data_IF_320543072800
#
_entry.id   IF_320543072800
#
_cell.length_a   1.000
_cell.length_b   1.000
_cell.length_c   1.000
_cell.angle_alpha   90.00
_cell.angle_beta   90.00
_cell.angle_gamma   90.00
#
_symmetry.space_group_name_H-M   'P 1'
#
loop_
_entity.id
_entity.type
_entity.pdbx_description
1 polymer ?
#
# COMPACT_ATOMS: atom_id res chain seq x y z
N UNK A 1 10.32 -6.84 -19.75
CA UNK A 1 9.89 -5.84 -18.64
C UNK A 1 10.80 -5.72 -17.06
N UNK A 2 11.44 -4.45 -17.08
CA UNK A 2 12.14 -4.70 -15.91
C UNK A 2 11.40 -4.78 -14.76
N UNK A 3 12.74 -5.47 -13.53
CA UNK A 3 12.10 -5.63 -12.50
C UNK A 3 11.60 -4.23 -11.49
N UNK A 4 12.30 -3.27 -12.21
CA UNK A 4 12.28 -1.37 -11.79
C UNK A 4 10.55 -0.93 -12.35
N UNK A 5 10.06 -1.89 -13.36
CA UNK A 5 8.74 -1.36 -13.59
C UNK A 5 7.48 -1.59 -12.62
N UNK A 6 7.99 -2.84 -12.10
CA UNK A 6 7.65 -3.69 -11.01
C UNK A 6 7.50 -2.96 -9.78
N UNK A 7 8.48 -2.91 -9.45
CA UNK A 7 8.72 -1.83 -8.04
C UNK A 7 8.18 -0.28 -8.05
N UNK A 8 7.88 0.30 -9.35
CA UNK A 8 7.51 1.58 -9.51
C UNK A 8 6.03 1.51 -9.28
N UNK A 9 5.58 0.12 -10.03
CA UNK A 9 4.18 -0.24 -10.07
C UNK A 9 3.62 -0.25 -8.82
N UNK A 10 3.80 -0.89 -7.74
CA UNK A 10 3.98 -1.58 -6.57
C UNK A 10 4.36 -0.16 -5.62
N UNK A 11 4.89 0.79 -5.75
CA UNK A 11 4.94 1.93 -4.74
C UNK A 11 4.36 2.66 -5.56
N UNK A 12 3.47 3.12 -6.58
CA UNK A 12 2.71 3.78 -6.94
C UNK A 12 0.97 3.49 -6.10
N UNK A 13 0.85 2.14 -6.34
CA UNK A 13 -0.11 1.11 -5.16
C UNK A 13 -0.15 1.00 -3.88
N UNK A 14 1.11 0.98 -3.53
CA UNK A 14 1.40 1.67 -2.21
C UNK A 14 0.86 2.80 -1.76
N UNK A 15 1.50 3.55 -2.34
CA UNK A 15 0.66 5.23 -2.37
C UNK A 15 -0.35 5.58 -2.36
N UNK A 16 -1.22 4.72 -3.10
CA UNK A 16 -2.81 4.69 -3.16
C UNK A 16 -3.53 4.71 -1.92
N UNK A 17 -2.84 3.60 -1.50
CA UNK A 17 -3.39 2.95 -0.06
C UNK A 17 -3.05 3.50 1.05
N UNK A 18 -1.97 4.34 0.83
CA UNK A 18 -1.81 5.27 2.36
C UNK A 18 -2.78 6.48 1.76
N UNK A 19 -3.08 7.41 1.00
CA UNK A 19 -4.23 8.00 0.13
C UNK A 19 -5.56 7.63 1.11
N UNK A 20 -6.05 6.29 0.45
CA UNK A 20 -7.22 5.56 1.02
C UNK A 20 -7.27 6.04 2.42
N UNK A 21 -5.81 5.24 3.09
CA UNK A 21 -5.83 5.27 4.91
C UNK A 21 -6.34 6.43 5.26
N UNK A 22 -5.70 7.66 4.81
CA UNK A 22 -5.56 8.94 5.30
C UNK A 22 -6.85 9.73 4.99
N UNK A 23 -7.47 9.33 3.97
CA UNK A 23 -9.04 10.06 3.39
C UNK A 23 -9.77 9.01 4.39
N UNK A 24 -10.00 7.41 5.03
CA UNK A 24 -10.73 7.21 5.89
C UNK A 24 -10.65 7.76 6.82
N UNK A 25 -9.03 7.85 7.53
CA UNK A 25 -9.05 8.42 8.84
C UNK A 25 -9.45 9.90 9.16
N UNK A 26 -9.28 10.56 8.30
CA UNK A 26 -9.93 12.06 8.25
C UNK A 26 -11.54 11.96 8.18
N UNK A 27 -12.55 10.81 7.31
CA UNK A 27 -13.81 10.58 7.57
C UNK A 27 -14.43 10.57 9.23
N UNK A 28 -15.13 11.65 9.16
CA UNK A 28 -15.80 11.86 10.47
C UNK A 28 -16.33 10.30 10.76
N UNK A 29 -16.64 9.27 10.13
CA UNK A 29 -16.92 8.08 11.02
C UNK A 29 -15.97 7.12 10.21
N UNK A 30 -15.07 6.75 10.51
CA UNK A 30 -14.32 6.20 9.79
C UNK A 30 -14.34 4.42 9.75
N UNK A 31 -14.47 3.79 9.09
CA UNK A 31 -14.77 2.12 9.01
C UNK A 31 -13.38 1.68 9.29
N UNK A 32 -13.69 0.94 10.26
CA UNK A 32 -12.34 0.44 11.11
C UNK A 32 -11.79 -1.04 9.95
N UNK A 33 -12.91 -1.59 9.54
CA UNK A 33 -12.68 -2.80 8.51
C UNK A 33 -11.70 -2.87 7.45
N UNK A 34 -12.28 -1.37 6.82
CA UNK A 34 -11.54 -1.04 5.49
C UNK A 34 -10.13 -0.63 5.88
N UNK A 35 -9.97 0.53 7.08
CA UNK A 35 -8.87 0.96 7.60
C UNK A 35 -7.63 -0.42 8.02
N UNK A 36 -8.20 -1.60 8.60
CA UNK A 36 -7.76 -2.97 8.60
C UNK A 36 -7.04 -3.30 7.31
N UNK A 37 -8.21 -3.77 6.27
CA UNK A 37 -8.05 -4.10 4.86
C UNK A 37 -6.80 -3.08 4.07
N UNK A 38 -6.76 -2.17 4.39
CA UNK A 38 -5.69 -1.18 4.04
C UNK A 38 -4.55 -1.50 4.22
N UNK A 39 -4.19 -1.38 5.69
CA UNK A 39 -3.09 -1.77 6.30
C UNK A 39 -2.53 -3.32 5.92
N UNK A 40 -3.41 -4.16 5.58
CA UNK A 40 -3.12 -5.62 5.57
C UNK A 40 -2.57 -5.46 4.16
N UNK A 41 -2.88 -4.67 3.03
CA UNK A 41 -2.64 -4.79 1.59
C UNK A 41 -1.08 -3.72 1.83
N UNK A 42 -0.73 -2.75 2.75
CA UNK A 42 0.27 -1.89 2.62
C UNK A 42 1.18 -2.77 3.05
N UNK A 43 0.90 -3.44 4.79
CA UNK A 43 2.07 -4.41 4.63
C UNK A 43 2.39 -5.81 3.42
N UNK A 44 1.48 -5.94 2.70
CA UNK A 44 1.61 -6.99 1.78
C UNK A 44 3.02 -6.49 0.14
N UNK A 45 2.39 -5.17 -0.09
CA UNK A 45 3.28 -4.66 -1.12
C UNK A 45 4.19 -4.50 -0.34
N UNK A 46 4.58 -3.75 1.05
CA UNK A 46 5.62 -3.86 1.41
C UNK A 46 6.88 -4.65 1.44
N UNK A 47 6.11 -5.98 2.16
CA UNK A 47 7.13 -7.31 1.94
C UNK A 47 7.29 -7.69 0.30
N UNK A 48 6.24 -7.80 -1.10
CA UNK A 48 6.76 -7.90 -2.10
C UNK A 48 7.33 -6.58 -2.81
N UNK A 49 7.97 -5.45 -2.05
CA UNK A 49 8.56 -4.61 -2.57
C UNK A 49 10.25 -4.97 -2.04
N UNK A 50 10.30 -5.24 -0.61
CA UNK A 50 11.30 -5.75 -0.16
C UNK A 50 11.86 -7.27 -0.49
N UNK A 51 11.09 -7.84 -1.07
CA UNK A 51 11.59 -9.06 -2.31
C UNK A 51 11.71 -8.86 -3.15
N UNK A 52 12.18 -7.90 -3.79
CA UNK A 52 11.94 -7.73 -4.87
C UNK A 52 13.27 -6.67 -4.86
N UNK A 53 13.61 -6.02 -3.97
CA UNK A 53 15.12 -5.34 -3.29
C UNK A 53 15.77 -6.32 -2.98
N UNK A 54 16.60 -7.58 -3.46
CA UNK A 54 17.92 -8.20 -2.71
C UNK A 54 18.58 -7.53 -2.90
N UNK A 55 19.05 -7.10 -1.62
CA UNK A 55 20.32 -6.05 -1.17
C UNK A 55 21.63 -6.74 -2.35
#
# INVERSE_FOLDING_TARGET
MSLEARSASLSQRHASIDRELEAEAHRPQPDPAVIAKLKREKLRIKDELKRLRPH
#
